data_IF_988134786376
#
_entry.id   IF_988134786376
#
_cell.length_a   1.000
_cell.length_b   1.000
_cell.length_c   1.000
_cell.angle_alpha   90.00
_cell.angle_beta   90.00
_cell.angle_gamma   90.00
#
_symmetry.space_group_name_H-M   'P 1'
#
loop_
_entity.id
_entity.type
_entity.pdbx_description
1 polymer ?
#
# COMPACT_ATOMS: atom_id res chain seq x y z
N UNK A 1 0.45 11.01 0.30
CA UNK A 1 -0.29 11.79 -0.57
C UNK A 1 -1.66 10.49 0.29
N UNK A 2 -1.84 10.40 0.25
CA UNK A 2 -2.96 9.42 1.45
C UNK A 2 -2.89 9.58 2.32
N UNK A 3 -1.96 9.24 3.61
CA UNK A 3 -1.61 9.09 4.20
C UNK A 3 -1.93 10.54 4.88
N UNK A 4 -1.13 11.71 4.22
CA UNK A 4 -1.42 13.51 4.02
C UNK A 4 -2.74 13.73 4.07
N UNK A 5 -3.10 13.17 3.97
CA UNK A 5 -4.90 13.93 3.78
C UNK A 5 -5.59 13.31 5.13
N UNK A 6 -5.25 12.29 5.94
CA UNK A 6 -5.79 11.71 7.11
C UNK A 6 -6.31 12.71 8.24
N UNK A 7 -5.31 13.49 8.30
CA UNK A 7 -5.30 14.16 9.25
C UNK A 7 -6.46 15.62 8.62
N UNK A 8 -7.21 15.91 8.18
CA UNK A 8 -8.47 16.29 7.24
C UNK A 8 -10.14 15.82 6.89
N UNK A 9 -9.99 14.05 7.93
CA UNK A 9 -10.75 14.00 8.04
C UNK A 9 -11.11 13.39 9.28
N UNK A 10 -10.36 14.07 10.54
CA UNK A 10 -10.38 13.90 11.90
C UNK A 10 -11.76 14.31 12.68
N UNK A 11 -12.26 16.06 11.99
CA UNK A 11 -13.54 16.01 12.34
C UNK A 11 -14.34 14.85 12.00
N UNK A 12 -14.60 13.79 11.30
CA UNK A 12 -15.67 13.16 10.86
C UNK A 12 -15.13 11.51 11.46
N UNK A 13 -14.09 11.33 12.09
CA UNK A 13 -14.00 9.76 12.72
C UNK A 13 -14.91 9.33 13.53
N UNK A 14 -15.73 10.29 14.19
CA UNK A 14 -17.22 9.67 14.94
C UNK A 14 -17.99 9.56 13.80
N UNK A 15 -18.30 9.46 12.58
CA UNK A 15 -19.34 9.19 11.66
C UNK A 15 -19.12 7.90 10.86
N UNK A 16 -17.99 6.95 11.43
CA UNK A 16 -17.94 5.41 11.11
C UNK A 16 -17.82 4.81 12.72
N UNK A 17 -18.54 3.73 12.52
CA UNK A 17 -18.06 2.48 13.62
C UNK A 17 -17.20 1.63 13.17
N UNK A 18 -15.71 2.25 13.77
CA UNK A 18 -14.60 1.77 13.35
C UNK A 18 -14.19 0.10 13.80
N UNK A 19 -15.10 0.05 14.70
CA UNK A 19 -15.19 -1.47 15.81
C UNK A 19 -14.91 -2.27 14.19
N UNK A 20 -15.80 -2.01 13.12
CA UNK A 20 -16.31 -2.96 12.26
C UNK A 20 -14.91 -2.63 11.30
N UNK A 21 -13.87 -1.99 11.49
CA UNK A 21 -12.87 -1.49 9.80
C UNK A 21 -11.76 -2.06 10.26
N UNK A 22 -11.08 -3.11 9.57
CA UNK A 22 -9.90 -3.33 9.56
C UNK A 22 -8.98 -2.77 8.24
N UNK A 23 -7.90 -1.85 8.71
CA UNK A 23 -7.31 -1.11 7.69
C UNK A 23 -5.78 -2.12 7.94
N UNK A 24 -5.43 -1.70 6.21
CA UNK A 24 -4.36 -2.20 5.89
C UNK A 24 -3.31 -1.72 5.22
N UNK A 25 -1.93 -1.00 5.17
CA UNK A 25 -1.15 -0.76 4.45
C UNK A 25 -1.08 -1.24 3.36
N UNK A 26 -1.13 -1.05 1.96
CA UNK A 26 -0.75 -1.41 0.34
C UNK A 26 0.90 -1.37 0.39
N UNK A 27 1.33 -0.76 1.09
CA UNK A 27 2.70 -1.05 0.99
C UNK A 27 3.66 -0.07 2.69
N UNK A 28 4.64 -0.95 3.06
CA UNK A 28 5.21 0.13 3.88
C UNK A 28 6.61 -0.29 3.74
N UNK A 29 7.56 0.69 4.02
CA UNK A 29 9.28 0.91 4.15
C UNK A 29 9.47 -0.31 5.51
N UNK A 30 10.48 -0.84 4.76
CA UNK A 30 11.24 -1.81 5.61
C UNK A 30 12.24 -1.35 6.76
N UNK A 31 12.17 -0.92 7.55
CA UNK A 31 12.53 -0.25 8.41
C UNK A 31 12.55 -0.50 10.04
N UNK A 32 13.15 -0.19 10.99
CA UNK A 32 12.96 -0.11 12.30
C UNK A 32 11.57 0.20 12.72
N UNK A 33 10.96 -0.32 13.70
CA UNK A 33 9.53 0.42 14.78
C UNK A 33 10.19 2.01 14.91
N UNK A 34 9.50 2.39 14.57
CA UNK A 34 9.38 4.22 15.18
C UNK A 34 9.95 5.04 14.12
N UNK A 35 10.57 4.52 12.92
CA UNK A 35 11.12 5.17 12.36
C UNK A 35 10.48 6.57 11.31
N UNK A 36 10.96 7.48 11.12
CA UNK A 36 10.19 8.24 10.55
C UNK A 36 9.38 8.40 9.14
N UNK A 37 10.37 7.14 8.22
CA UNK A 37 9.74 6.87 7.12
C UNK A 37 8.41 6.04 7.29
N UNK A 38 8.10 5.70 8.13
CA UNK A 38 6.89 4.30 8.25
C UNK A 38 5.40 5.11 8.16
N UNK A 39 5.21 4.66 6.93
CA UNK A 39 3.69 4.71 6.72
C UNK A 39 2.40 4.77 8.24
N UNK A 40 2.50 3.73 8.43
CA UNK A 40 1.58 3.38 9.47
C UNK A 40 2.28 3.72 10.56
N UNK A 41 3.08 4.52 11.20
CA UNK A 41 3.07 4.97 12.42
C UNK A 41 2.14 6.91 11.92
N UNK A 42 2.77 7.23 10.72
CA UNK A 42 2.25 8.41 9.94
C UNK A 42 0.77 8.67 10.59
N UNK A 43 0.30 6.93 9.71
CA UNK A 43 -0.99 7.06 9.20
C UNK A 43 -2.10 6.51 10.85
N UNK A 44 -1.31 5.92 11.80
CA UNK A 44 -1.95 6.26 12.88
C UNK A 44 -1.86 7.92 13.98
N UNK A 45 -0.72 7.91 13.67
CA UNK A 45 -0.53 9.83 14.38
C UNK A 45 -1.89 10.75 14.11
N UNK A 46 -1.57 10.68 12.71
CA UNK A 46 -1.94 10.82 11.73
C UNK A 46 -3.74 11.34 11.63
N UNK A 47 -4.27 10.13 12.06
CA UNK A 47 -5.95 9.78 12.21
C UNK A 47 -6.43 8.69 12.78
N UNK A 48 -5.42 7.27 12.64
CA UNK A 48 -6.32 6.06 13.11
C UNK A 48 -6.35 5.53 15.11
N UNK A 49 -5.40 6.87 15.44
CA UNK A 49 -5.33 7.09 17.11
C UNK A 49 -6.69 7.54 17.77
N UNK A 50 -7.78 8.35 16.61
CA UNK A 50 -8.98 8.48 17.17
C UNK A 50 -10.20 7.86 16.54
N UNK A 51 -9.90 6.34 15.89
CA UNK A 51 -10.57 5.95 15.27
C UNK A 51 -10.59 4.95 16.07
N UNK A 52 -11.72 4.97 17.31
CA UNK A 52 -11.57 3.73 18.50
C UNK A 52 -12.55 2.61 17.76
N UNK A 53 -11.59 1.57 18.10
CA UNK A 53 -11.52 0.26 17.91
C UNK A 53 -11.60 -0.42 16.11
N UNK A 54 -10.85 0.23 15.89
CA UNK A 54 -10.20 0.00 14.18
C UNK A 54 -8.92 -0.94 14.72
N UNK A 55 -9.10 -1.98 14.01
CA UNK A 55 -8.06 -2.76 13.86
C UNK A 55 -6.84 -2.20 12.30
N UNK A 56 -5.93 -1.63 13.07
CA UNK A 56 -4.33 -1.54 11.85
C UNK A 56 -3.82 -2.92 12.06
N UNK A 57 -3.80 -3.47 10.92
CA UNK A 57 -2.65 -4.44 10.65
C UNK A 57 -1.17 -4.07 10.06
N UNK A 58 -0.12 -4.09 11.07
CA UNK A 58 0.77 -3.26 10.74
C UNK A 58 1.92 -4.18 9.68
N UNK A 59 2.47 -3.96 9.03
CA UNK A 59 3.44 -4.93 8.33
C UNK A 59 5.00 -4.62 8.64
N UNK A 60 5.48 -6.19 8.99
CA UNK A 60 6.90 -6.31 9.81
C UNK A 60 7.43 -5.00 9.97
N UNK A 61 8.40 -4.64 11.15
CA UNK A 61 9.70 -4.00 11.10
C UNK A 61 11.20 -4.56 10.35
N UNK A 62 12.08 -4.07 10.11
CA UNK A 62 13.51 -4.65 10.00
C UNK A 62 14.32 -4.59 11.00
N UNK A 63 13.59 -4.66 12.53
CA UNK A 63 14.22 -4.95 13.85
C UNK A 63 14.66 -6.49 14.06
N UNK A 64 15.68 -6.91 14.07
CA UNK A 64 15.63 -8.08 14.50
C UNK A 64 14.89 -9.23 15.72
N UNK A 65 13.88 -8.64 16.10
CA UNK A 65 13.36 -9.56 17.31
C UNK A 65 11.69 -9.45 16.82
N UNK A 66 11.72 -8.59 15.88
CA UNK A 66 10.27 -8.80 14.96
C UNK A 66 10.44 -10.16 14.19
N UNK A 67 8.68 -10.42 13.88
CA UNK A 67 8.71 -11.87 13.32
C UNK A 67 9.51 -11.62 11.80
N UNK A 68 10.23 -12.59 11.49
CA UNK A 68 11.07 -12.68 10.11
C UNK A 68 12.87 -12.26 10.52
N UNK A 69 12.74 -11.52 11.81
CA UNK A 69 14.46 -11.48 12.25
C UNK A 69 15.00 -10.72 11.77
N UNK A 70 14.49 -9.35 10.91
CA UNK A 70 15.04 -8.49 10.24
C UNK A 70 15.65 -8.73 8.89
N UNK A 71 15.50 -9.88 8.49
CA UNK A 71 15.38 -10.59 6.92
C UNK A 71 14.11 -10.33 6.24
N UNK A 72 13.95 -9.48 5.36
CA UNK A 72 13.06 -8.75 4.41
C UNK A 72 12.02 -10.20 4.38
N UNK A 73 12.88 -11.04 3.32
CA UNK A 73 12.25 -12.38 2.67
C UNK A 73 11.04 -12.67 4.04
N UNK A 74 11.65 -13.58 5.01
CA UNK A 74 10.98 -14.08 6.10
C UNK A 74 9.98 -13.28 6.76
N UNK A 75 10.50 -11.72 6.93
CA UNK A 75 9.37 -10.92 7.07
C UNK A 75 8.09 -10.93 6.12
N UNK A 76 8.28 -10.76 5.13
CA UNK A 76 7.45 -10.85 3.67
C UNK A 76 6.74 -12.50 4.42
N UNK A 77 7.15 -13.30 4.39
CA UNK A 77 6.79 -14.45 4.32
C UNK A 77 5.96 -14.72 6.01
N UNK A 78 6.01 -14.04 6.92
CA UNK A 78 5.13 -13.83 7.67
C UNK A 78 3.67 -13.30 7.85
N UNK A 79 4.15 -12.38 7.09
CA UNK A 79 3.19 -11.23 6.71
C UNK A 79 2.17 -11.47 5.76
N UNK A 80 2.59 -12.56 4.58
CA UNK A 80 1.96 -13.10 3.69
C UNK A 80 0.82 -14.18 4.31
N UNK A 81 1.87 -14.85 5.33
CA UNK A 81 0.48 -15.97 6.47
C UNK A 81 -0.55 -15.24 7.24
N UNK A 82 -0.16 -14.23 7.62
CA UNK A 82 -1.37 -12.97 8.32
C UNK A 82 -1.92 -12.49 7.20
N UNK A 83 -1.97 -12.13 5.97
CA UNK A 83 -2.73 -12.25 4.73
C UNK A 83 -3.26 -13.75 4.24
N UNK A 84 -2.84 -14.37 4.29
CA UNK A 84 -3.73 -15.71 4.13
C UNK A 84 -5.18 -15.80 5.70
N UNK A 85 -4.16 -15.76 6.50
CA UNK A 85 -5.17 -15.87 7.92
C UNK A 85 -6.32 -14.73 7.54
N UNK A 86 -6.03 -13.78 7.88
CA UNK A 86 -7.19 -12.87 8.03
C UNK A 86 -8.26 -12.59 6.56
N UNK A 87 -7.48 -12.77 5.31
CA UNK A 87 -8.28 -12.34 4.25
C UNK A 87 -8.68 -13.61 3.35
N UNK A 88 -7.78 -14.71 3.60
CA UNK A 88 -8.62 -16.09 2.53
C UNK A 88 -8.29 -15.76 1.46
N UNK A 89 -9.62 -15.98 0.47
CA UNK A 89 -10.05 -15.83 -1.06
C UNK A 89 -10.40 -14.41 -0.63
N UNK A 90 -10.64 -13.62 -0.06
CA UNK A 90 -11.02 -11.90 0.20
C UNK A 90 -10.49 -10.96 -0.58
N UNK A 91 -10.51 -9.65 -1.00
CA UNK A 91 -9.86 -8.27 -1.16
C UNK A 91 -10.39 -8.08 -0.63
N UNK A 92 -9.75 -6.30 -0.55
CA UNK A 92 -9.95 -5.22 0.11
C UNK A 92 -11.47 -4.87 -0.40
N UNK A 93 -12.46 -4.55 0.67
CA UNK A 93 -13.63 -3.47 0.13
C UNK A 93 -13.25 -2.21 -0.63
N UNK A 94 -12.27 -1.55 0.02
CA UNK A 94 -12.09 -0.26 -0.87
C UNK A 94 -10.50 -0.08 -0.68
N UNK A 95 -9.56 0.60 -1.30
CA UNK A 95 -8.53 0.73 -1.63
C UNK A 95 -8.47 2.17 -1.50
N UNK A 96 -7.82 3.27 -0.46
CA UNK A 96 -7.33 4.58 -0.89
C UNK A 96 -6.05 4.53 -1.12
N UNK A 97 -5.44 5.09 -2.45
CA UNK A 97 -4.25 4.83 -2.51
C UNK A 97 -3.47 6.37 -3.28
N UNK A 98 -2.36 6.21 -3.11
CA UNK A 98 -1.66 7.94 -3.79
C UNK A 98 -0.71 6.86 -4.73
N UNK A 99 -0.09 7.88 -6.00
CA UNK A 99 0.50 7.44 -7.14
C UNK A 99 1.73 8.29 -7.44
N UNK A 100 2.73 7.64 -7.65
CA UNK A 100 4.15 8.90 -7.30
C UNK A 100 4.15 9.46 -8.98
N UNK A 101 5.13 10.49 -9.34
CA UNK A 101 5.25 11.33 -10.51
C UNK A 101 5.39 10.06 -11.88
N UNK A 102 5.93 9.18 -11.78
CA UNK A 102 6.80 7.89 -12.04
C UNK A 102 5.39 6.83 -12.66
N UNK A 103 4.06 6.96 -12.06
CA UNK A 103 2.98 6.38 -12.20
C UNK A 103 3.43 5.11 -11.47
N UNK A 104 4.11 4.82 -10.79
CA UNK A 104 3.90 3.52 -9.53
C UNK A 104 2.55 4.11 -8.47
N UNK A 105 2.50 3.09 -8.18
CA UNK A 105 1.67 2.51 -6.54
C UNK A 105 1.52 1.31 -5.87
N UNK A 106 1.76 1.81 -4.64
CA UNK A 106 2.49 0.96 -3.60
C UNK A 106 4.02 0.98 -3.81
N UNK A 107 4.32 -0.15 -3.49
CA UNK A 107 5.64 -0.49 -3.89
C UNK A 107 6.23 -0.77 -5.28
N UNK A 108 5.12 -0.98 -6.31
CA UNK A 108 5.21 -1.57 -7.80
C UNK A 108 5.67 -0.48 -8.37
N UNK A 109 7.04 -0.38 -8.92
CA UNK A 109 7.90 0.36 -9.88
C UNK A 109 7.92 0.17 -11.41
N UNK A 110 7.38 1.48 -12.24
CA UNK A 110 7.51 0.65 -14.00
C UNK A 110 8.94 -0.22 -14.14
N UNK A 111 8.98 -0.95 -15.02
CA UNK A 111 9.88 -1.67 -15.69
C UNK A 111 10.66 -2.52 -14.36
N UNK A 112 9.49 -2.92 -13.83
CA UNK A 112 10.25 -3.84 -12.96
C UNK A 112 9.23 -5.06 -12.94
N UNK A 113 9.85 -6.54 -12.53
CA UNK A 113 9.77 -7.83 -12.67
C UNK A 113 8.19 -8.24 -11.65
N UNK A 114 8.84 -7.59 -10.50
CA UNK A 114 7.84 -7.32 -9.31
C UNK A 114 6.11 -7.50 -9.64
N UNK A 115 6.12 -6.19 -10.93
CA UNK A 115 4.48 -6.51 -11.56
C UNK A 115 3.75 -7.92 -11.85
N UNK A 116 4.66 -8.40 -11.85
CA UNK A 116 4.09 -10.04 -13.00
C UNK A 116 3.89 -10.71 -11.96
N UNK A 117 4.45 -10.51 -10.53
CA UNK A 117 4.49 -11.33 -9.77
C UNK A 117 2.87 -12.03 -8.99
N UNK A 118 2.53 -12.84 -8.59
CA UNK A 118 0.93 -13.59 -7.83
C UNK A 118 1.07 -13.56 -6.29
N UNK A 119 1.97 -13.86 -6.14
CA UNK A 119 2.30 -13.80 -4.67
C UNK A 119 1.26 -12.30 -4.35
N UNK A 120 0.54 -12.50 -2.82
CA UNK A 120 -0.62 -11.40 -2.61
C UNK A 120 0.77 -10.19 -2.23
N UNK A 121 1.44 -10.89 -1.52
CA UNK A 121 2.31 -10.08 -0.52
C UNK A 121 4.18 -10.00 -1.41
N UNK A 122 4.66 -9.06 -1.53
CA UNK A 122 5.56 -8.78 -2.24
C UNK A 122 6.95 -8.23 -1.24
N UNK A 123 8.40 -8.87 -1.19
CA UNK A 123 9.76 -8.52 -1.01
C UNK A 123 9.97 -7.69 -1.82
N UNK A 124 9.91 -6.19 -1.96
CA UNK A 124 10.45 -4.92 -2.93
C UNK A 124 12.39 -4.67 -2.60
N UNK A 125 13.51 -5.07 -3.24
CA UNK A 125 14.61 -4.53 -2.84
C UNK A 125 14.91 -3.54 -4.26
N UNK A 126 16.28 -3.17 -3.72
CA UNK A 126 16.78 -1.54 -4.73
C UNK A 126 15.19 -0.69 -4.90
N UNK A 127 14.50 -0.59 -4.38
CA UNK A 127 13.61 0.71 -4.91
C UNK A 127 13.97 1.86 -5.27
N UNK A 128 13.59 2.38 -6.44
CA UNK A 128 13.90 3.64 -6.75
C UNK A 128 14.01 4.62 -6.31
N UNK A 129 13.45 5.00 -4.93
CA UNK A 129 13.83 5.75 -4.09
C UNK A 129 13.80 5.51 -2.26
N UNK A 130 14.39 5.60 -1.85
CA UNK A 130 14.92 5.47 -0.18
C UNK A 130 13.57 5.35 0.36
N UNK A 131 13.50 4.25 1.65
CA UNK A 131 14.59 3.23 1.87
C UNK A 131 14.12 2.25 0.80
N UNK A 132 15.29 1.10 0.18
CA UNK A 132 15.27 0.37 -0.89
C UNK A 132 14.46 -1.03 -0.57
N UNK A 133 14.46 -0.86 0.46
CA UNK A 133 13.38 -2.48 0.97
C UNK A 133 12.17 -2.16 1.40
N UNK A 134 11.47 -2.90 1.17
CA UNK A 134 10.13 -2.58 1.22
C UNK A 134 9.35 -3.52 1.41
N UNK A 135 7.84 -3.79 1.92
CA UNK A 135 6.84 -4.90 1.32
C UNK A 135 5.60 -3.99 1.09
N UNK A 136 5.26 -4.80 0.11
CA UNK A 136 3.81 -4.22 -0.69
C UNK A 136 3.45 -5.63 -0.98
N UNK A 137 1.90 -5.13 -1.28
CA UNK A 137 0.66 -5.81 -2.14
C UNK A 137 0.99 -5.78 -3.51
N UNK A 138 0.57 -7.31 -3.64
CA UNK A 138 0.80 -7.15 -5.62
C UNK A 138 -0.24 -6.48 -6.41
N UNK A 139 -0.10 -6.29 -7.57
CA UNK A 139 -0.52 -5.81 -8.37
C UNK A 139 -2.38 -6.43 -8.85
N UNK A 140 -2.42 -7.77 -8.53
CA UNK A 140 -3.24 -8.59 -8.45
C UNK A 140 -4.25 -8.81 -7.50
N UNK A 141 -3.40 -8.19 -6.21
CA UNK A 141 -4.25 -7.91 -5.11
C UNK A 141 -5.29 -6.61 -5.23
N UNK A 142 -4.27 -5.80 -6.01
CA UNK A 142 -5.14 -4.07 -6.29
C UNK A 142 -6.20 -4.34 -6.92
N UNK A 143 -6.00 -4.93 -8.32
CA UNK A 143 -7.09 -5.23 -9.43
C UNK A 143 -8.35 -6.34 -8.68
N UNK A 144 -7.91 -7.24 -7.63
CA UNK A 144 -9.20 -7.79 -6.84
C UNK A 144 -10.03 -6.92 -6.16
N UNK A 145 -9.72 -5.60 -5.57
CA UNK A 145 -10.49 -4.46 -5.19
C UNK A 145 -11.25 -4.00 -6.00
N UNK A 146 -12.22 -4.14 -5.71
CA UNK A 146 -13.78 -3.78 -6.21
C UNK A 146 -13.61 -2.40 -6.41
N UNK A 147 -13.19 -1.33 -5.03
CA UNK A 147 -13.57 0.21 -5.33
C UNK A 147 -12.23 0.55 -4.98
N UNK A 148 -11.27 1.54 -5.94
CA UNK A 148 -10.17 1.96 -6.04
C UNK A 148 -10.54 3.52 -5.98
N UNK A 149 -9.71 4.38 -4.87
CA UNK A 149 -10.14 5.61 -5.01
C UNK A 149 -8.34 6.34 -4.99
N UNK A 150 -8.07 6.56 -6.31
CA UNK A 150 -6.57 7.63 -6.30
C UNK A 150 -6.89 8.51 -5.98
N UNK A 151 -5.19 8.93 -5.33
CA UNK A 151 -5.70 9.98 -4.88
C UNK A 151 -4.64 10.93 -5.38
N UNK A 152 -4.31 11.82 -6.58
CA UNK A 152 -3.62 12.31 -7.35
C UNK A 152 -3.19 13.66 -7.15
N UNK A 153 -2.42 14.39 -7.17
CA UNK A 153 -2.55 16.24 -7.56
C UNK A 153 -1.14 16.43 -7.76
N UNK A 154 -0.99 17.79 -7.90
CA UNK A 154 0.61 18.29 -8.89
C UNK A 154 0.64 17.84 -10.40
N UNK A 155 0.94 19.12 -10.46
CA UNK A 155 1.41 18.71 -11.76
C UNK A 155 2.39 17.57 -12.72
N UNK A 156 3.27 17.55 -11.50
CA UNK A 156 4.55 16.43 -11.81
C UNK A 156 3.97 15.23 -11.63
N UNK A 157 2.33 14.78 -11.84
CA UNK A 157 1.67 14.00 -12.05
C UNK A 157 0.42 13.53 -13.31
N UNK A 158 0.88 14.88 -13.92
CA UNK A 158 -0.34 14.79 -14.75
C UNK A 158 0.20 14.00 -16.24
N UNK A 159 1.21 13.98 -16.44
CA UNK A 159 1.66 13.13 -17.78
C UNK A 159 1.45 12.03 -17.72
N UNK A 160 2.07 10.78 -16.54
CA UNK A 160 1.64 9.71 -15.90
C UNK A 160 0.33 9.13 -15.56
N UNK A 161 -0.68 10.09 -15.43
CA UNK A 161 -1.80 9.66 -15.40
C UNK A 161 -2.54 10.44 -16.62
N UNK A 162 -2.27 10.73 -17.57
CA UNK A 162 -2.54 10.72 -18.52
C UNK A 162 -1.84 9.45 -19.63
N UNK A 163 -1.32 9.43 -19.28
CA UNK A 163 -0.46 8.04 -20.36
C UNK A 163 -1.66 6.76 -19.86
N UNK A 164 -1.98 6.76 -18.28
CA UNK A 164 -2.75 5.96 -17.56
C UNK A 164 -3.80 5.15 -18.52
N UNK A 165 -4.77 6.78 -18.31
CA UNK A 165 -5.77 6.35 -19.36
C UNK A 165 -5.62 6.40 -20.41
N UNK A 166 -4.61 6.53 -21.00
CA UNK A 166 -4.27 6.73 -22.53
C UNK A 166 -4.24 4.84 -23.04
N UNK A 167 -4.34 4.07 -21.89
CA UNK A 167 -3.79 2.60 -22.18
C UNK A 167 -2.81 2.35 -21.72
N UNK A 168 -1.84 2.79 -21.42
CA UNK A 168 -0.27 2.75 -21.15
C UNK A 168 -0.23 1.25 -20.77
N UNK A 169 0.55 0.58 -21.00
CA UNK A 169 1.14 -0.73 -20.24
C UNK A 169 1.54 -0.83 -18.73
N UNK A 170 0.89 -1.54 -17.89
CA UNK A 170 1.25 -1.70 -16.29
C UNK A 170 2.59 -1.75 -15.91
N UNK A 171 3.74 -2.37 -16.85
CA UNK A 171 4.57 -2.29 -16.93
C UNK A 171 5.39 -0.96 -16.74
N UNK A 172 5.02 -0.37 -17.66
CA UNK A 172 5.33 1.15 -18.16
C UNK A 172 4.71 2.31 -17.30
N UNK A 173 3.42 2.10 -16.92
CA UNK A 173 2.62 3.22 -15.78
C UNK A 173 1.85 2.04 -14.93
N UNK A 174 2.21 1.45 -13.50
CA UNK A 174 1.46 0.43 -12.77
C UNK A 174 0.32 1.03 -12.37
N UNK A 175 0.34 2.49 -12.41
CA UNK A 175 -1.53 2.70 -11.98
C UNK A 175 -2.15 2.22 -13.02
N UNK A 176 -2.18 2.74 -14.42
CA UNK A 176 -2.53 1.72 -15.46
C UNK A 176 -3.63 0.38 -15.12
N UNK A 177 -2.65 -0.54 -14.39
CA UNK A 177 -3.03 -1.80 -14.00
C UNK A 177 -4.51 -2.20 -13.26
N UNK A 178 -4.70 -0.73 -12.52
CA UNK A 178 -5.88 -0.45 -11.77
C UNK A 178 -7.02 0.16 -12.53
N UNK A 179 -6.68 1.14 -13.42
CA UNK A 179 -7.73 1.64 -14.15
C UNK A 179 -8.38 0.79 -15.19
N UNK A 180 -7.53 0.18 -15.94
CA UNK A 180 -8.31 -0.78 -16.52
C UNK A 180 -9.71 -1.97 -16.46
N UNK A 181 -10.69 -1.77 -16.96
CA UNK A 181 -11.67 -2.29 -16.47
C UNK A 181 -11.75 -4.03 -16.39
N UNK A 182 -11.81 -4.21 -15.28
CA UNK A 182 -12.07 -5.92 -14.91
C UNK A 182 -12.51 -6.56 -16.14
N UNK A 183 -12.27 -7.03 -17.21
CA UNK A 183 -12.85 -8.05 -18.07
C UNK A 183 -13.53 -9.24 -17.60
#
# INVERSE_FOLDING_TARGET
VATSLLPSLLPRVGDVDWSRVRVWLVDERFVPAGHADRNDDQAWEGFFHAASGVELVRMPTSDTSAPGGGCLDAATSAFEATWTELMGTGSFDVALIGMGPDGHICSLFPGRVDLEEHSPILAIRNSPKPPPERITVSMPVMRACPEVWLTTAGEGKAEAIGRAFAGASPLDIPVAGILAPTT
#
